data_IF_208325535898
#
_entry.id   IF_208325535898
#
_cell.length_a   1.000
_cell.length_b   1.000
_cell.length_c   1.000
_cell.angle_alpha   90.00
_cell.angle_beta   90.00
_cell.angle_gamma   90.00
#
_symmetry.space_group_name_H-M   'P 1'
#
loop_
_entity.id
_entity.type
_entity.pdbx_description
1 polymer ?
#
# COMPACT_ATOMS: atom_id res chain seq x y z
N UNK A 1 -5.63 -6.89 -9.54
CA UNK A 1 -4.61 -6.84 -9.20
C UNK A 1 -3.83 -5.21 -9.89
N UNK A 2 -4.18 -4.60 -9.13
CA UNK A 2 -3.55 -2.69 -9.29
C UNK A 2 -2.20 -2.32 -8.78
N UNK A 3 -1.50 -2.07 -9.51
CA UNK A 3 -0.23 -1.27 -9.07
C UNK A 3 -0.19 0.30 -8.70
N UNK A 4 0.14 0.64 -7.71
CA UNK A 4 0.13 2.26 -7.42
C UNK A 4 1.24 2.57 -6.88
N UNK A 5 2.00 4.09 -7.55
CA UNK A 5 3.09 4.66 -6.93
C UNK A 5 3.00 5.53 -6.01
N UNK A 6 3.50 5.35 -4.83
CA UNK A 6 3.55 6.33 -3.96
C UNK A 6 4.47 7.52 -4.03
N UNK A 7 4.24 8.49 -4.04
CA UNK A 7 5.22 10.08 -4.17
C UNK A 7 5.43 9.92 -2.54
N UNK A 8 6.76 10.57 -2.13
CA UNK A 8 6.97 11.10 -1.16
C UNK A 8 7.56 10.25 0.25
N UNK A 9 7.67 8.63 -0.43
CA UNK A 9 8.07 7.38 0.98
C UNK A 9 9.24 7.61 1.41
N UNK A 10 9.74 8.54 2.09
CA UNK A 10 11.08 8.74 2.03
C UNK A 10 11.48 7.88 3.49
N UNK A 11 10.55 7.47 3.53
CA UNK A 11 11.14 6.80 4.95
C UNK A 11 10.43 5.46 5.50
N UNK A 12 10.96 4.82 5.64
CA UNK A 12 10.18 3.04 5.52
C UNK A 12 9.45 2.70 6.91
N UNK A 13 9.61 3.35 7.67
CA UNK A 13 8.98 3.49 9.13
C UNK A 13 7.30 4.50 8.17
N UNK A 14 7.32 5.29 7.49
CA UNK A 14 6.11 5.91 6.98
C UNK A 14 5.46 4.89 6.20
N UNK A 15 6.22 4.17 5.19
CA UNK A 15 5.78 3.17 4.26
C UNK A 15 5.34 1.61 4.99
N UNK A 16 5.83 1.54 6.15
CA UNK A 16 5.36 0.50 7.09
C UNK A 16 3.90 0.85 7.51
N UNK A 17 3.47 2.28 8.21
CA UNK A 17 2.24 2.75 8.79
C UNK A 17 1.24 2.77 7.30
N UNK A 18 1.44 3.27 6.43
CA UNK A 18 0.47 3.11 5.30
C UNK A 18 0.44 1.45 4.96
N UNK A 19 1.11 1.21 4.39
CA UNK A 19 0.59 -0.86 4.59
C UNK A 19 0.08 -1.19 5.06
N UNK A 20 -0.06 -0.83 6.64
CA UNK A 20 -0.95 -1.30 7.75
C UNK A 20 -2.21 -0.98 7.50
N UNK A 21 -1.97 0.29 7.47
CA UNK A 21 -3.14 1.08 7.15
C UNK A 21 -4.53 0.24 6.08
N UNK A 22 -4.00 -0.03 4.89
CA UNK A 22 -4.03 -0.43 3.61
C UNK A 22 -4.65 -2.10 3.99
N UNK A 23 -3.79 -2.67 4.94
CA UNK A 23 -3.90 -3.89 5.30
C UNK A 23 -5.23 -4.46 5.86
N UNK A 24 -5.74 -3.05 6.66
CA UNK A 24 -6.58 -2.81 7.41
C UNK A 24 -8.35 -2.64 6.56
N UNK A 25 -7.68 -2.24 5.36
CA UNK A 25 -9.36 -2.08 4.60
C UNK A 25 -9.75 -3.32 4.53
N UNK A 26 -11.26 -3.48 3.90
CA UNK A 26 -11.82 -4.67 3.19
C UNK A 26 -10.97 -4.96 1.92
N UNK A 27 -11.00 -6.11 1.83
CA UNK A 27 -9.89 -6.95 0.78
C UNK A 27 -8.14 -6.19 0.84
N UNK A 28 -8.29 -5.66 1.93
CA UNK A 28 -6.59 -4.94 1.87
C UNK A 28 -5.60 -5.86 2.21
N UNK A 29 -6.18 -6.89 2.90
CA UNK A 29 -5.42 -8.04 3.19
C UNK A 29 -3.72 -8.40 2.47
N UNK A 30 -3.73 -8.10 1.24
CA UNK A 30 -3.23 -8.68 -0.04
C UNK A 30 -2.00 -7.42 -0.26
N UNK A 31 -2.54 -6.49 0.52
CA UNK A 31 -1.37 -5.17 0.15
C UNK A 31 -0.23 -5.33 0.76
N UNK A 32 0.58 -4.72 -0.59
CA UNK A 32 1.88 -5.03 -0.19
C UNK A 32 2.41 -3.94 -1.02
N UNK A 33 3.01 -3.20 0.04
CA UNK A 33 3.92 -1.20 -0.32
C UNK A 33 6.06 -1.67 -0.25
N UNK A 34 5.98 -1.73 -1.44
CA UNK A 34 7.82 -1.94 -1.67
C UNK A 34 8.26 -0.21 -1.97
N UNK A 35 8.85 0.06 -0.12
CA UNK A 35 9.63 0.92 0.11
C UNK A 35 10.67 1.40 -0.87
N UNK A 36 11.30 0.24 -1.35
CA UNK A 36 12.62 0.66 -2.10
C UNK A 36 12.09 1.13 -3.58
N UNK A 37 11.07 0.94 -4.33
CA UNK A 37 10.50 1.38 -5.12
C UNK A 37 9.43 2.14 -5.38
N UNK A 38 8.70 2.39 -4.19
CA UNK A 38 7.84 3.33 -3.73
C UNK A 38 6.17 2.33 -4.37
N UNK A 39 6.31 1.49 -5.05
CA UNK A 39 5.35 0.60 -5.70
C UNK A 39 4.43 -0.29 -4.44
N UNK A 40 2.97 0.54 -4.65
CA UNK A 40 2.09 -0.13 -3.86
C UNK A 40 1.34 -0.88 -4.67
N UNK A 41 1.19 -2.53 -4.07
CA UNK A 41 -0.20 -3.64 -4.93
C UNK A 41 -0.92 -4.10 -4.02
N UNK A 42 -2.00 -3.76 -4.19
CA UNK A 42 -3.59 -3.90 -4.01
C UNK A 42 -4.49 -5.05 -4.50
N UNK A 43 -5.25 -5.08 -3.87
CA UNK A 43 -6.60 -6.37 -4.99
C UNK A 43 -7.52 -4.84 -5.70
N UNK A 44 -7.74 -5.63 -7.04
CA UNK A 44 -8.90 -4.14 -7.12
C UNK A 44 -10.05 -4.40 -6.24
N UNK A 45 -10.66 -5.06 -5.36
CA UNK A 45 -11.73 -5.30 -4.73
C UNK A 45 -11.36 -4.31 -3.41
N UNK A 46 -10.04 -3.45 -3.31
CA UNK A 46 -9.77 -2.54 -1.76
C UNK A 46 -10.68 -1.07 -2.22
N UNK A 47 -11.53 -1.80 -1.80
CA UNK A 47 -12.39 0.18 -1.48
C UNK A 47 -11.46 1.28 -1.03
N UNK A 48 -10.75 2.15 -1.75
CA UNK A 48 -10.01 3.17 -1.29
C UNK A 48 -11.08 3.95 -1.76
N UNK A 49 -11.96 4.29 -1.07
CA UNK A 49 -13.38 5.83 -1.02
C UNK A 49 -12.62 6.72 0.23
#
# INVERSE_FOLDING_TARGET
MEEYRIQGLSCAHCAAEIEKKIRSLEHGESATLNYNTGKLKIDEKVDLK
#
